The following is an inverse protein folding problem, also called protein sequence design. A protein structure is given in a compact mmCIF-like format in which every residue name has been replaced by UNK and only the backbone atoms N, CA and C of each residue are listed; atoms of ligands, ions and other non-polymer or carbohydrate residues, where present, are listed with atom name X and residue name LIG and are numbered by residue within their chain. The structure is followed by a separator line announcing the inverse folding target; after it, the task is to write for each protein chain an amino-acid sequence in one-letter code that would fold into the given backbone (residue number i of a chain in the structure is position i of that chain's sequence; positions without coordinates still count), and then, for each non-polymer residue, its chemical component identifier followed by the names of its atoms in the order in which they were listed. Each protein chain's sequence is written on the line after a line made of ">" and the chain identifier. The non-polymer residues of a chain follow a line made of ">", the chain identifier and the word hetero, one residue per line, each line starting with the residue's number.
data_IF_269720478043
#
_entry.id   IF_269720478043
#
_cell.length_a   1.000
_cell.length_b   1.000
_cell.length_c   1.000
_cell.angle_alpha   90.00
_cell.angle_beta   90.00
_cell.angle_gamma   90.00
#
_symmetry.space_group_name_H-M   'P 1'
#
loop_
_entity.id
_entity.type
_entity.pdbx_description
1 polymer ?
#
# COMPACT_ATOMS: atom_id res chain seq x y z
N UNK A 1 -9.25 34.93 -44.12
CA UNK A 1 -7.59 34.31 -43.58
C UNK A 1 -7.42 34.85 -42.42
N UNK A 2 -7.81 35.03 -41.05
CA UNK A 2 -6.65 33.59 -40.33
C UNK A 2 -7.14 33.01 -39.09
N UNK A 3 -7.71 31.74 -39.09
CA UNK A 3 -7.86 30.99 -37.93
C UNK A 3 -6.61 30.76 -37.47
N UNK A 4 -6.29 31.37 -35.55
CA UNK A 4 -5.33 30.93 -35.05
C UNK A 4 -5.22 30.86 -33.54
N UNK A 5 -5.29 29.41 -33.89
CA UNK A 5 -5.18 28.56 -32.52
C UNK A 5 -5.37 29.40 -30.84
N UNK A 6 -5.85 29.05 -30.10
CA UNK A 6 -5.43 28.89 -28.85
C UNK A 6 -5.05 27.40 -28.64
N UNK A 7 -3.45 27.54 -28.49
CA UNK A 7 -3.16 26.60 -27.80
C UNK A 7 -3.38 26.04 -26.62
N UNK A 8 -4.24 25.23 -26.03
CA UNK A 8 -5.03 24.71 -25.22
C UNK A 8 -3.50 24.28 -24.71
N UNK A 9 -2.77 24.53 -23.34
CA UNK A 9 -1.70 24.39 -22.79
C UNK A 9 -2.25 22.93 -21.95
N UNK A 10 -2.17 21.97 -22.26
CA UNK A 10 -2.38 20.46 -21.95
C UNK A 10 -1.83 20.02 -20.56
N UNK A 11 -2.27 20.46 -19.85
CA UNK A 11 -1.69 20.09 -18.04
C UNK A 11 -1.76 18.70 -17.96
N UNK A 12 0.06 18.34 -18.46
CA UNK A 12 -0.04 17.26 -18.38
C UNK A 12 0.27 16.73 -17.02
N UNK A 13 -0.83 15.56 -16.66
CA UNK A 13 -0.42 15.26 -14.97
C UNK A 13 1.33 14.82 -14.81
N UNK A 14 1.81 15.66 -13.59
CA UNK A 14 3.39 15.40 -13.40
C UNK A 14 3.28 14.59 -12.62
N UNK A 15 3.47 13.04 -13.52
CA UNK A 15 3.78 11.69 -12.53
C UNK A 15 5.20 11.67 -12.11
N UNK A 16 5.65 12.24 -11.28
CA UNK A 16 6.82 12.05 -10.84
C UNK A 16 7.26 11.78 -9.86
N UNK A 17 7.90 10.46 -10.39
CA UNK A 17 8.17 9.56 -8.99
C UNK A 17 9.19 9.52 -8.30
N UNK A 18 9.10 9.83 -7.17
CA UNK A 18 10.75 10.05 -6.49
C UNK A 18 11.31 8.82 -6.54
N UNK A 19 12.38 8.82 -7.39
CA UNK A 19 13.71 8.08 -7.36
C UNK A 19 13.82 6.98 -6.07
N UNK A 20 14.19 8.12 -5.07
CA UNK A 20 14.56 7.79 -3.40
C UNK A 20 13.18 6.89 -2.92
N UNK A 21 12.15 7.26 -3.37
CA UNK A 21 10.87 6.76 -2.58
C UNK A 21 10.67 5.39 -3.07
N UNK A 22 11.13 4.91 -4.55
CA UNK A 22 10.63 3.98 -5.31
C UNK A 22 11.97 2.52 -5.36
N UNK A 23 13.28 3.32 -4.73
CA UNK A 23 13.93 1.83 -4.16
C UNK A 23 14.04 2.03 -2.58
N UNK A 24 13.23 3.00 -1.73
CA UNK A 24 12.53 2.02 -0.86
C UNK A 24 11.87 1.36 -0.24
N UNK A 25 11.00 1.36 -1.40
CA UNK A 25 9.35 0.54 -1.79
C UNK A 25 10.30 -0.97 -2.47
N UNK A 26 11.31 -1.25 -3.18
CA UNK A 26 11.99 -1.95 -3.85
C UNK A 26 12.73 -2.61 -2.70
N UNK A 27 13.25 -1.69 -1.82
CA UNK A 27 14.26 -2.02 -0.32
C UNK A 27 13.45 -3.25 0.67
N UNK A 28 12.02 -2.32 1.02
CA UNK A 28 10.89 -2.94 1.74
C UNK A 28 10.55 -4.27 0.63
N UNK A 29 10.50 -4.40 -0.18
CA UNK A 29 9.93 -5.64 -1.45
C UNK A 29 10.76 -7.22 -1.09
N UNK A 30 12.25 -6.24 -1.02
CA UNK A 30 13.26 -7.36 -0.82
C UNK A 30 13.41 -7.61 0.81
N UNK A 31 13.23 -6.92 1.70
CA UNK A 31 13.11 -6.91 3.38
C UNK A 31 12.52 -7.85 3.90
N UNK A 32 11.46 -7.78 3.56
CA UNK A 32 10.09 -8.53 3.50
C UNK A 32 10.11 -10.28 2.93
N UNK A 33 11.01 -10.14 1.81
CA UNK A 33 10.98 -11.55 0.76
C UNK A 33 9.46 -11.25 0.49
N UNK A 34 8.75 -10.56 -0.25
CA UNK A 34 7.39 -10.15 -0.92
C UNK A 34 6.99 -11.02 -1.18
N UNK A 35 7.58 -12.20 -2.03
CA UNK A 35 6.78 -13.38 -2.83
C UNK A 35 6.84 -14.61 -1.47
N UNK A 36 7.87 -14.60 -0.71
CA UNK A 36 7.66 -15.81 0.39
C UNK A 36 6.39 -15.30 1.82
N UNK A 37 6.67 -13.99 1.80
CA UNK A 37 5.50 -13.26 2.82
C UNK A 37 4.41 -13.64 2.08
N UNK A 38 3.81 -13.01 0.88
CA UNK A 38 2.70 -13.60 0.08
C UNK A 38 2.31 -14.97 0.26
N UNK A 39 3.15 -16.06 -0.10
CA UNK A 39 3.18 -17.29 0.06
C UNK A 39 2.64 -17.83 1.21
N UNK A 40 3.07 -17.38 2.73
CA UNK A 40 2.52 -17.48 4.13
C UNK A 40 1.31 -17.10 4.11
N UNK A 41 1.18 -15.78 4.25
CA UNK A 41 -0.35 -15.29 4.14
C UNK A 41 -1.57 -16.13 3.53
N UNK A 42 -1.19 -16.45 2.08
CA UNK A 42 -2.07 -17.25 1.63
C UNK A 42 -2.71 -18.42 1.98
N UNK A 43 -1.51 -19.16 3.16
CA UNK A 43 -1.73 -20.12 3.48
C UNK A 43 -2.08 -20.72 4.99
N UNK A 44 -2.19 -19.32 5.46
CA UNK A 44 -2.89 -18.88 7.03
C UNK A 44 -4.10 -19.07 6.92
N UNK A 45 -4.75 -19.61 7.99
CA UNK A 45 -5.99 -19.99 8.56
C UNK A 45 -6.85 -18.44 8.72
N UNK A 46 -8.12 -18.33 8.80
CA UNK A 46 -8.65 -17.29 9.38
C UNK A 46 -8.01 -16.30 10.60
N UNK A 47 -7.89 -17.76 11.75
CA UNK A 47 -7.73 -16.78 13.33
C UNK A 47 -5.91 -16.75 13.08
N UNK A 48 -4.73 -17.51 12.21
CA UNK A 48 -4.06 -16.62 12.09
C UNK A 48 -3.29 -15.50 11.30
N UNK A 49 -4.74 -15.29 10.13
CA UNK A 49 -4.38 -13.88 9.59
C UNK A 49 -5.15 -12.97 11.01
N UNK A 50 -5.76 -13.22 11.28
CA UNK A 50 -6.39 -11.95 12.60
C UNK A 50 -5.19 -11.74 13.78
N UNK A 51 -4.64 -12.91 14.37
CA UNK A 51 -3.37 -12.43 14.77
C UNK A 51 -2.51 -11.73 14.22
N UNK A 52 -2.00 -12.12 12.81
CA UNK A 52 -1.25 -10.98 12.15
C UNK A 52 -1.51 -9.78 12.05
N UNK A 53 -2.87 -9.52 11.86
CA UNK A 53 -3.43 -8.51 12.12
C UNK A 53 -3.62 -7.56 13.21
N UNK A 54 -3.33 -8.39 14.59
CA UNK A 54 -3.09 -7.94 15.90
C UNK A 54 -2.10 -7.50 15.84
N UNK A 55 -0.83 -7.83 15.23
CA UNK A 55 0.71 -8.02 15.32
C UNK A 55 1.05 -6.97 14.42
N UNK A 56 0.05 -6.45 13.37
CA UNK A 56 0.48 -5.53 12.59
C UNK A 56 -0.15 -3.86 13.20
N UNK A 57 -1.27 -4.25 14.01
CA UNK A 57 -1.69 -3.10 15.21
C UNK A 57 -0.77 -2.55 15.86
N UNK A 58 -0.85 -3.54 16.32
CA UNK A 58 0.69 -3.25 17.19
C UNK A 58 1.59 -2.19 17.70
N UNK A 59 2.47 -3.16 16.19
CA UNK A 59 3.75 -2.71 15.23
C UNK A 59 3.47 -1.32 14.89
N UNK A 60 2.35 -0.91 14.51
CA UNK A 60 1.66 0.28 14.00
C UNK A 60 2.10 1.03 15.23
N UNK A 61 0.97 1.34 16.07
CA UNK A 61 1.14 1.70 17.49
C UNK A 61 2.19 1.65 18.27
N UNK A 62 3.55 0.92 18.17
CA UNK A 62 4.87 1.09 18.40
C UNK A 62 5.62 2.07 17.45
N UNK A 63 5.52 1.89 16.11
CA UNK A 63 6.42 2.62 16.15
C UNK A 63 5.62 4.48 15.54
N UNK A 64 4.33 4.53 15.23
CA UNK A 64 3.45 5.66 15.19
C UNK A 64 3.15 6.27 13.81
N UNK A 65 4.09 5.72 12.84
CA UNK A 65 3.74 6.01 11.50
C UNK A 65 3.85 4.50 10.53
N UNK A 66 3.46 4.93 9.01
CA UNK A 66 3.47 3.75 8.38
C UNK A 66 4.61 3.71 7.79
N UNK A 67 5.75 2.76 7.98
CA UNK A 67 6.86 3.05 6.95
C UNK A 67 6.38 1.92 5.61
N UNK A 68 7.02 1.91 4.52
CA UNK A 68 7.27 1.62 3.09
C UNK A 68 6.93 -0.18 3.68
N UNK A 69 7.67 -0.84 4.44
CA UNK A 69 7.68 -1.76 5.11
C UNK A 69 6.34 -2.14 5.37
N UNK A 70 5.85 -1.73 6.18
CA UNK A 70 4.23 -1.88 6.57
C UNK A 70 3.34 -1.92 5.44
N UNK A 71 3.39 -1.03 4.47
CA UNK A 71 2.22 -0.51 3.84
C UNK A 71 2.61 -2.01 2.54
N UNK A 72 3.93 -2.16 2.72
CA UNK A 72 3.63 -3.47 1.55
C UNK A 72 3.32 -4.97 2.16
N UNK A 73 3.48 -5.09 3.34
CA UNK A 73 3.34 -6.28 3.95
C UNK A 73 1.69 -6.34 4.40
N UNK A 74 0.89 -4.82 4.89
CA UNK A 74 -0.51 -5.05 5.09
C UNK A 74 -1.14 -4.96 3.84
N UNK A 75 -0.69 -4.69 2.71
CA UNK A 75 -1.76 -4.48 1.85
C UNK A 75 -1.98 -5.97 1.32
N UNK A 76 -0.82 -7.24 1.31
CA UNK A 76 -1.11 -8.77 1.36
C UNK A 76 -1.98 -9.24 2.87
N UNK A 77 -1.62 -8.68 3.59
CA UNK A 77 -2.74 -8.81 4.70
C UNK A 77 -3.92 -8.86 4.78
N UNK A 78 -4.17 -7.61 4.78
CA UNK A 78 -5.69 -7.02 4.43
C UNK A 78 -6.35 -7.73 2.61
N UNK A 79 -5.88 -8.13 1.97
CA UNK A 79 -6.24 -8.61 1.03
C UNK A 79 -6.90 -10.24 1.30
N UNK A 80 -5.63 -10.57 2.39
CA UNK A 80 -6.31 -11.97 2.36
C UNK A 80 -7.59 -12.37 3.48
N UNK A 81 -7.39 -11.16 4.16
CA UNK A 81 -8.43 -10.45 5.11
C UNK A 81 -9.78 -10.50 4.62
N UNK A 82 -9.85 -9.65 3.54
CA UNK A 82 -10.72 -9.22 2.69
C UNK A 82 -11.69 -10.47 1.96
N UNK A 83 -10.54 -11.26 1.07
CA UNK A 83 -10.97 -12.89 0.76
C UNK A 83 -11.26 -13.62 1.84
N UNK A 84 -11.18 -14.04 3.22
CA UNK A 84 -11.34 -14.52 4.24
C UNK A 84 -12.15 -14.04 5.05
N UNK A 85 -12.78 -13.28 4.59
CA UNK A 85 -14.50 -12.19 5.34
C UNK A 85 -15.80 -12.98 5.64
N UNK A 86 -15.96 -13.22 6.84
CA UNK A 86 -17.34 -14.03 6.60
C UNK A 86 -18.29 -13.25 6.92
N UNK A 87 -18.49 -11.71 6.73
CA UNK A 87 -19.14 -10.58 7.31
C UNK A 87 -18.93 -9.93 6.34
N UNK A 88 -20.14 -9.01 5.68
CA UNK A 88 -19.79 -7.78 5.30
C UNK A 88 -19.12 -6.91 5.52
N UNK A 89 -19.49 -6.37 6.99
CA UNK A 89 -18.67 -5.46 7.66
C UNK A 89 -17.26 -5.48 7.58
N UNK A 90 -16.61 -6.82 7.72
CA UNK A 90 -15.16 -7.90 8.25
C UNK A 90 -15.14 -7.01 6.66
N UNK A 91 -15.16 -7.48 5.69
CA UNK A 91 -15.20 -7.73 4.10
C UNK A 91 -14.79 -6.07 3.67
N UNK A 92 -15.94 -4.80 4.17
CA UNK A 92 -15.81 -3.68 4.06
C UNK A 92 -14.57 -3.31 4.78
N UNK A 93 -14.12 -3.42 5.98
CA UNK A 93 -13.37 -2.89 6.83
C UNK A 93 -11.47 -3.20 6.52
N UNK A 94 -11.57 -4.27 6.23
CA UNK A 94 -10.51 -5.08 5.46
C UNK A 94 -10.31 -4.47 4.12
N UNK A 95 -10.65 -4.32 3.23
CA UNK A 95 -10.26 -4.00 1.89
C UNK A 95 -10.47 -2.39 2.35
N UNK A 96 -11.06 -1.64 2.88
CA UNK A 96 -10.70 0.03 3.53
C UNK A 96 -9.56 0.28 3.60
N UNK A 97 -9.53 -0.45 4.72
CA UNK A 97 -7.39 -0.47 5.08
C UNK A 97 -6.78 -1.23 4.22
N UNK A 98 -6.91 -1.79 2.78
CA UNK A 98 -6.37 -2.38 2.08
C UNK A 98 -6.16 -1.17 1.25
N UNK A 99 -6.94 -0.75 0.45
CA UNK A 99 -6.92 0.48 -0.38
C UNK A 99 -6.46 2.06 0.35
N UNK A 100 -6.63 2.26 1.49
CA UNK A 100 -5.43 3.18 2.33
C UNK A 100 -4.03 2.78 2.51
N UNK A 101 -4.00 1.69 2.56
CA UNK A 101 -2.51 1.19 2.71
C UNK A 101 -1.88 1.41 1.17
N UNK A 102 -2.57 1.34 -0.13
CA UNK A 102 -2.63 1.34 -1.43
C UNK A 102 -2.23 2.63 -1.61
N UNK A 103 -2.91 3.58 -1.33
CA UNK A 103 -3.36 5.03 -1.59
C UNK A 103 -1.60 5.52 -0.64
N UNK A 104 -1.30 5.45 0.59
CA UNK A 104 -0.30 5.86 1.25
C UNK A 104 0.92 5.57 0.40
N UNK A 105 0.92 4.14 0.14
CA UNK A 105 2.31 3.75 -1.07
C UNK A 105 2.54 4.88 -1.83
N UNK A 106 1.26 4.88 -2.76
CA UNK A 106 1.26 5.63 -4.11
C UNK A 106 1.98 7.00 -3.71
N UNK A 107 1.17 7.59 -2.49
CA UNK A 107 1.61 8.84 -1.97
C UNK A 107 3.22 8.98 -1.63
N UNK A 108 3.65 7.88 -0.98
CA UNK A 108 4.66 7.67 -0.88
C UNK A 108 5.85 7.86 -1.70
N UNK A 109 5.39 7.24 -2.93
CA UNK A 109 6.36 6.92 -4.37
C UNK A 109 6.27 8.48 -4.77
N UNK A 110 4.99 9.60 -4.71
CA UNK A 110 5.24 10.88 -5.74
C UNK A 110 5.77 11.75 -4.23
N UNK A 111 6.10 11.28 -2.89
CA UNK A 111 7.00 12.50 -2.38
C UNK A 111 8.17 12.29 -2.40
N UNK A 112 8.78 13.66 -3.11
CA UNK A 112 9.89 14.27 -3.59
C UNK A 112 10.77 14.38 -2.32
N UNK A 113 10.09 14.26 -1.26
CA UNK A 113 10.91 14.53 0.77
C UNK A 113 11.13 12.90 1.04
N UNK A 114 12.30 12.41 0.91
CA UNK A 114 12.43 11.75 1.79
C UNK A 114 12.50 12.59 2.89
N UNK A 115 11.72 12.00 4.06
CA UNK A 115 11.72 12.44 5.93
C UNK A 115 13.31 12.73 6.18
#
# INVERSE_FOLDING_TARGET
>A
MALGLLKSQANMPNNVLSLNALRAVKNAKNEINEDAYRATILGMSKLELLEEMVRFQEERSRIGELTPTMMVRGKHLFKALEANAETQELRILTGAYRRHLEFELIEYLKSTRGC
#
